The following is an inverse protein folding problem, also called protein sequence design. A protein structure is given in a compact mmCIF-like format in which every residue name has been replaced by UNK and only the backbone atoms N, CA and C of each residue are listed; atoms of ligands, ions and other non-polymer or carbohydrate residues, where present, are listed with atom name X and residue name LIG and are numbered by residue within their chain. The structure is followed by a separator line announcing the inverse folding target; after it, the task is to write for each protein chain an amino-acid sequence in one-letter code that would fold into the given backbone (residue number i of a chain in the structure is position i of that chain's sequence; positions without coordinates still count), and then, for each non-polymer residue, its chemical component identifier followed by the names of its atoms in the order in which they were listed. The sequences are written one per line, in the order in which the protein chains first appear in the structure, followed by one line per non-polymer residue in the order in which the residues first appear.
data_IF_238708485573
#
_entry.id   IF_238708485573
#
_cell.length_a   1.000
_cell.length_b   1.000
_cell.length_c   1.000
_cell.angle_alpha   90.00
_cell.angle_beta   90.00
_cell.angle_gamma   90.00
#
_symmetry.space_group_name_H-M   'P 1'
#
loop_
_entity.id
_entity.type
_entity.pdbx_description
1 polymer ?
#
# COMPACT_ATOMS: atom_id res chain seq x y z
N UNK A 1 9.13 18.33 16.11
CA UNK A 1 8.57 17.92 17.21
C UNK A 1 8.43 16.21 17.50
N UNK A 2 9.09 15.37 18.33
CA UNK A 2 8.86 14.08 18.49
C UNK A 2 8.12 12.84 18.13
N UNK A 3 6.53 13.41 18.06
CA UNK A 3 5.57 12.88 17.39
C UNK A 3 5.83 12.66 16.03
N UNK A 4 6.11 13.39 15.01
CA UNK A 4 6.63 13.44 13.43
C UNK A 4 7.80 12.21 13.11
N UNK A 5 8.47 12.38 13.97
CA UNK A 5 9.31 11.54 13.65
C UNK A 5 9.02 9.84 13.92
N UNK A 6 8.33 9.62 14.41
CA UNK A 6 7.40 8.42 14.49
C UNK A 6 6.45 7.86 13.64
N UNK A 7 6.09 8.35 12.02
CA UNK A 7 5.15 8.10 11.17
C UNK A 7 5.57 7.39 10.76
N UNK A 8 6.13 6.11 10.30
CA UNK A 8 6.07 4.61 10.24
C UNK A 8 5.99 3.73 11.52
N UNK A 9 6.08 4.08 12.61
CA UNK A 9 5.48 3.38 13.61
C UNK A 9 4.54 4.20 14.54
N UNK A 10 3.76 4.99 13.83
CA UNK A 10 3.07 6.11 14.72
C UNK A 10 1.94 5.48 14.68
N UNK A 11 1.40 5.49 15.84
CA UNK A 11 0.09 5.18 16.89
C UNK A 11 0.16 4.25 17.02
N UNK A 12 1.39 3.42 17.39
CA UNK A 12 0.87 2.50 18.80
C UNK A 12 2.32 1.32 18.72
N UNK A 13 2.40 0.55 17.69
CA UNK A 13 3.47 -0.55 18.17
C UNK A 13 4.43 -0.61 18.69
N UNK A 14 4.88 -0.58 19.82
CA UNK A 14 5.96 -0.97 20.36
C UNK A 14 7.14 -1.95 19.89
N UNK A 15 8.32 -2.36 19.72
CA UNK A 15 9.06 -3.18 19.09
C UNK A 15 8.45 -4.27 19.69
N UNK A 16 8.07 -4.32 21.05
CA UNK A 16 6.83 -5.29 22.03
C UNK A 16 5.67 -5.77 21.58
N UNK A 17 5.29 -4.69 20.96
CA UNK A 17 4.23 -5.03 20.43
C UNK A 17 3.84 -6.13 19.06
N UNK A 18 4.69 -5.38 18.02
CA UNK A 18 5.28 -6.10 16.79
C UNK A 18 5.67 -7.43 17.02
N UNK A 19 6.39 -7.80 18.28
CA UNK A 19 7.06 -9.13 19.17
C UNK A 19 5.62 -10.09 19.08
N UNK A 20 4.92 -9.81 20.05
CA UNK A 20 3.22 -10.25 20.03
C UNK A 20 2.67 -10.68 18.81
N UNK A 21 2.45 -9.41 18.04
CA UNK A 21 1.68 -9.12 17.13
C UNK A 21 2.38 -10.64 16.02
N UNK A 22 3.92 -10.98 15.72
CA UNK A 22 4.81 -11.70 15.25
C UNK A 22 4.70 -13.28 15.56
N UNK A 23 4.29 -13.08 17.07
CA UNK A 23 4.31 -14.79 17.77
C UNK A 23 2.97 -14.93 17.34
N UNK A 24 1.94 -14.26 17.31
CA UNK A 24 0.46 -14.31 17.28
C UNK A 24 0.33 -14.67 15.41
N UNK A 25 0.53 -14.02 14.47
CA UNK A 25 0.42 -14.31 12.95
C UNK A 25 1.40 -15.72 12.46
N UNK A 26 2.64 -16.02 13.32
CA UNK A 26 3.28 -16.96 13.00
C UNK A 26 2.47 -18.72 13.50
N UNK A 27 1.08 -18.33 14.26
CA UNK A 27 0.70 -19.64 14.56
C UNK A 27 -0.15 -19.77 13.45
N UNK A 28 -0.63 -19.36 12.78
CA UNK A 28 -1.16 -19.31 11.24
C UNK A 28 -0.41 -19.30 9.85
N UNK A 29 0.93 -19.09 10.46
CA UNK A 29 1.34 -19.28 9.10
C UNK A 29 1.80 -17.81 8.38
N UNK A 30 0.67 -16.98 9.14
CA UNK A 30 0.60 -15.66 8.54
C UNK A 30 2.20 -14.82 8.86
N UNK A 31 2.25 -13.91 8.11
CA UNK A 31 3.37 -12.83 8.00
C UNK A 31 3.73 -11.04 8.46
N UNK A 32 4.25 -10.98 8.96
CA UNK A 32 4.12 -10.12 9.36
C UNK A 32 5.36 -8.40 8.64
N UNK A 33 4.91 -7.62 8.37
CA UNK A 33 6.04 -6.64 7.77
C UNK A 33 5.71 -5.62 8.42
N UNK A 34 7.08 -4.94 8.29
CA UNK A 34 7.26 -3.31 8.68
C UNK A 34 7.54 -2.44 7.49
N UNK A 35 6.62 -1.13 7.53
CA UNK A 35 6.78 -0.48 6.89
C UNK A 35 8.64 0.55 7.46
N UNK A 36 9.00 0.76 6.77
CA UNK A 36 9.99 1.16 7.04
C UNK A 36 10.38 2.26 5.86
N UNK A 37 9.69 2.98 4.77
CA UNK A 37 8.81 3.21 3.61
C UNK A 37 9.06 5.10 3.44
N UNK A 38 10.13 5.46 3.58
CA UNK A 38 10.44 7.35 3.84
C UNK A 38 11.70 7.07 3.58
N UNK A 39 11.87 8.49 2.76
CA UNK A 39 12.93 8.92 2.71
C UNK A 39 13.68 8.85 3.97
N UNK A 40 15.28 9.20 3.73
CA UNK A 40 16.11 8.80 5.50
C UNK A 40 16.85 9.93 4.86
N UNK A 41 16.91 10.95 6.01
CA UNK A 41 18.31 11.89 5.69
C UNK A 41 19.68 10.94 6.19
N UNK A 42 20.75 11.62 5.90
CA UNK A 42 22.11 10.85 6.64
C UNK A 42 22.12 10.72 7.82
N UNK A 43 21.56 12.02 8.90
CA UNK A 43 21.64 11.85 10.08
C UNK A 43 20.43 10.71 10.53
N UNK A 44 19.86 10.20 9.84
CA UNK A 44 19.04 9.43 10.19
C UNK A 44 19.11 7.68 10.08
N UNK A 45 20.15 7.79 9.18
CA UNK A 45 20.54 6.87 8.45
C UNK A 45 21.06 5.52 9.12
N UNK A 46 21.92 5.82 10.90
CA UNK A 46 22.11 4.67 11.57
C UNK A 46 20.83 4.21 12.37
N UNK A 47 20.15 4.94 12.52
CA UNK A 47 18.32 4.93 13.43
C UNK A 47 18.12 4.07 12.77
N UNK A 48 17.74 4.41 11.16
CA UNK A 48 16.92 3.53 10.42
C UNK A 48 17.81 1.82 9.99
N UNK A 49 18.89 1.75 10.34
CA UNK A 49 19.95 0.43 10.61
C UNK A 49 19.25 -0.51 11.47
N UNK A 50 19.44 0.51 12.82
CA UNK A 50 18.86 0.00 13.89
C UNK A 50 17.38 -0.33 14.08
N UNK A 51 16.42 0.08 13.50
CA UNK A 51 15.10 -0.19 13.72
C UNK A 51 15.03 -1.26 12.82
N UNK A 52 15.77 -2.03 11.86
CA UNK A 52 15.85 -2.74 11.26
C UNK A 52 16.03 -4.17 11.62
N UNK A 53 17.22 -3.90 12.84
CA UNK A 53 17.55 -5.26 13.77
C UNK A 53 16.65 -5.51 14.49
N UNK A 54 16.17 -4.37 15.05
CA UNK A 54 15.22 -4.64 15.98
C UNK A 54 13.79 -5.30 15.68
N UNK A 55 13.28 -4.84 14.35
CA UNK A 55 12.41 -5.75 13.97
C UNK A 55 13.01 -7.45 13.39
N UNK A 56 13.49 -7.38 12.93
CA UNK A 56 14.18 -8.50 12.98
C UNK A 56 13.93 -9.79 14.13
N UNK A 57 14.73 -8.87 15.27
CA UNK A 57 14.60 -9.59 16.33
C UNK A 57 13.12 -9.76 17.09
N UNK A 58 12.39 -8.73 16.54
CA UNK A 58 10.68 -8.51 16.73
C UNK A 58 10.12 -9.74 16.53
N UNK A 59 10.41 -10.58 15.54
CA UNK A 59 10.20 -11.81 14.16
C UNK A 59 9.28 -11.05 13.64
N UNK A 60 9.50 -9.84 12.72
CA UNK A 60 9.50 -9.20 11.45
C UNK A 60 9.95 -10.15 10.63
N UNK A 61 8.75 -10.06 9.82
CA UNK A 61 9.49 -11.44 8.10
C UNK A 61 10.24 -10.56 7.29
N UNK A 62 9.64 -9.05 6.98
CA UNK A 62 9.86 -8.28 6.25
C UNK A 62 9.72 -6.59 5.99
N UNK A 63 10.94 -6.02 5.53
CA UNK A 63 10.70 -4.77 5.75
C UNK A 63 10.28 -4.12 4.47
N UNK A 64 9.23 -2.90 4.38
CA UNK A 64 8.82 -2.21 3.13
C UNK A 64 9.53 -1.39 3.25
N UNK A 65 10.59 -1.04 2.09
CA UNK A 65 11.28 0.04 2.18
C UNK A 65 11.37 0.96 0.81
N UNK A 66 11.16 2.08 0.93
CA UNK A 66 11.65 3.17 0.10
C UNK A 66 12.63 3.63 -0.48
N UNK A 67 13.29 4.05 0.76
CA UNK A 67 14.85 4.72 0.16
C UNK A 67 15.93 3.50 -0.02
N UNK A 68 16.41 3.73 -1.21
CA UNK A 68 17.07 2.80 -1.58
C UNK A 68 18.86 2.74 -1.08
N UNK A 69 19.09 3.56 -0.23
CA UNK A 69 20.21 4.17 0.01
C UNK A 69 20.51 3.07 1.46
N UNK A 70 19.33 2.60 2.39
CA UNK A 70 19.28 1.58 3.37
C UNK A 70 20.20 0.77 3.05
N UNK A 71 20.40 -0.26 1.54
CA UNK A 71 20.17 -1.51 1.41
C UNK A 71 22.54 -1.30 1.20
N UNK A 72 23.02 -0.04 1.29
CA UNK A 72 23.90 0.31 1.50
C UNK A 72 24.37 -0.10 2.69
N UNK A 73 23.63 -0.22 3.91
CA UNK A 73 23.61 -0.28 5.47
C UNK A 73 23.70 -1.77 5.87
N UNK A 74 24.58 -2.05 7.04
CA UNK A 74 24.42 -3.65 7.47
C UNK A 74 23.27 -4.33 8.00
N UNK A 75 22.93 -4.29 6.87
CA UNK A 75 20.83 -4.74 7.17
C UNK A 75 21.09 -6.13 7.91
N UNK A 76 20.09 -6.58 8.89
CA UNK A 76 20.18 -7.77 9.62
C UNK A 76 19.17 -8.82 7.82
N UNK A 77 19.42 -10.11 7.65
CA UNK A 77 19.08 -11.28 7.18
C UNK A 77 17.79 -11.26 7.48
N UNK A 78 17.04 -10.57 6.66
CA UNK A 78 15.47 -9.86 6.41
C UNK A 78 14.82 -9.87 5.02
N UNK A 79 13.99 -10.26 4.41
CA UNK A 79 13.23 -9.89 3.52
C UNK A 79 13.11 -8.45 2.83
N UNK A 80 12.84 -8.14 1.76
CA UNK A 80 12.76 -6.71 1.47
C UNK A 80 12.31 -6.17 0.51
N UNK A 81 10.79 -5.52 0.95
CA UNK A 81 9.86 -5.40 -0.19
C UNK A 81 10.18 -3.64 -0.64
N UNK A 82 9.90 -3.44 -1.96
CA UNK A 82 9.88 -2.18 -2.39
C UNK A 82 8.51 -1.66 -2.44
N UNK A 83 8.52 -0.75 -1.67
CA UNK A 83 6.95 0.18 -1.18
C UNK A 83 6.56 0.57 -2.61
N UNK A 84 5.54 1.12 -2.70
CA UNK A 84 4.63 1.44 -3.92
C UNK A 84 5.34 3.27 -3.35
N UNK A 85 5.82 3.54 -3.23
CA UNK A 85 6.73 4.85 -2.39
C UNK A 85 8.09 4.75 -3.62
N UNK A 86 7.97 3.74 -4.25
CA UNK A 86 9.58 3.65 -4.94
C UNK A 86 9.00 4.34 -6.34
N UNK A 87 7.42 4.70 -7.06
CA UNK A 87 7.03 5.12 -7.82
C UNK A 87 7.11 3.49 -9.37
N UNK A 88 7.50 2.57 -9.02
CA UNK A 88 7.41 1.46 -9.56
C UNK A 88 6.00 1.42 -10.91
N UNK A 89 6.85 2.29 -11.97
CA UNK A 89 5.83 2.25 -12.96
C UNK A 89 5.99 1.55 -14.48
N UNK A 90 7.15 1.06 -14.39
CA UNK A 90 7.56 0.02 -15.50
C UNK A 90 8.12 -0.90 -15.48
N UNK A 91 8.43 -1.89 -16.76
CA UNK A 91 9.38 -3.17 -16.41
C UNK A 91 10.42 -2.85 -16.15
N UNK A 92 10.99 -1.59 -16.54
CA UNK A 92 12.64 -1.52 -16.09
C UNK A 92 13.04 -1.23 -15.13
N UNK A 93 12.23 -0.13 -14.21
CA UNK A 93 12.37 -0.42 -12.76
C UNK A 93 11.79 -1.25 -11.77
N UNK A 94 11.04 -2.17 -12.21
CA UNK A 94 10.39 -3.32 -11.32
C UNK A 94 11.76 -4.13 -11.95
N UNK A 95 12.73 -4.81 -13.24
CA UNK A 95 13.20 -5.46 -13.39
C UNK A 95 14.74 -5.10 -12.62
N UNK A 96 15.32 -3.94 -12.91
CA UNK A 96 16.73 -3.31 -11.50
C UNK A 96 15.89 -3.83 -10.24
N UNK A 97 15.06 -3.28 -9.65
CA UNK A 97 14.82 -3.73 -8.42
C UNK A 97 13.94 -5.00 -8.02
N UNK A 98 14.19 -5.92 -8.70
CA UNK A 98 14.26 -7.58 -8.86
C UNK A 98 15.86 -7.98 -8.50
N UNK A 99 16.75 -7.08 -9.45
CA UNK A 99 18.12 -7.89 -9.45
C UNK A 99 18.93 -6.90 -8.49
N UNK A 100 18.35 -5.99 -7.49
CA UNK A 100 18.74 -5.78 -6.15
C UNK A 100 18.52 -6.82 -5.02
N UNK A 101 17.55 -7.70 -5.54
CA UNK A 101 17.57 -8.78 -4.41
C UNK A 101 16.38 -8.19 -3.72
N UNK A 102 14.90 -7.38 -4.40
CA UNK A 102 13.71 -7.10 -3.85
C UNK A 102 12.97 -8.33 -3.50
N UNK A 103 12.47 -9.14 -2.50
CA UNK A 103 11.53 -10.30 -2.90
C UNK A 103 9.88 -10.21 -3.11
N UNK A 104 9.78 -9.00 -3.12
CA UNK A 104 8.55 -8.49 -3.49
C UNK A 104 8.69 -6.93 -3.89
N UNK A 105 7.45 -6.38 -4.71
CA UNK A 105 7.29 -4.90 -5.26
C UNK A 105 6.18 -4.95 -4.58
N UNK A 106 5.61 -3.41 -4.47
CA UNK A 106 4.27 -2.85 -4.58
C UNK A 106 4.09 -1.99 -5.33
N UNK A 107 3.84 -2.07 -6.83
CA UNK A 107 3.84 -1.49 -8.45
C UNK A 107 3.12 0.20 -7.95
N UNK A 108 3.21 0.84 -8.40
CA UNK A 108 2.08 2.24 -8.72
C UNK A 108 0.84 1.79 -8.69
N UNK A 109 -0.15 2.87 -7.82
CA UNK A 109 -1.37 2.22 -8.00
C UNK A 109 -2.12 2.60 -9.43
N UNK A 110 -2.03 3.52 -10.36
CA UNK A 110 -2.13 4.53 -11.31
C UNK A 110 -2.59 2.70 -12.48
N UNK A 111 -1.22 1.80 -12.50
CA UNK A 111 -1.50 0.83 -13.65
C UNK A 111 -2.56 0.18 -13.79
N UNK A 112 -2.51 -0.18 -15.30
CA UNK A 112 -3.79 -1.04 -16.01
C UNK A 112 -3.03 -2.77 -15.81
N UNK A 113 -4.20 -3.46 -16.20
CA UNK A 113 -3.83 -5.05 -15.93
C UNK A 113 -2.51 -5.47 -16.72
N UNK A 114 -2.61 -4.53 -18.26
CA UNK A 114 -1.81 -4.83 -18.89
C UNK A 114 -0.23 -4.22 -18.65
N UNK A 115 -0.02 -3.38 -18.25
CA UNK A 115 1.35 -2.09 -17.40
C UNK A 115 1.51 -3.34 -16.29
N UNK A 116 0.61 -4.27 -15.09
CA UNK A 116 1.01 -5.13 -14.37
C UNK A 116 1.85 -6.15 -14.63
N UNK A 117 0.65 -6.95 -15.72
CA UNK A 117 1.32 -8.27 -16.55
C UNK A 117 2.76 -8.25 -17.38
N UNK A 118 2.93 -6.59 -17.67
CA UNK A 118 4.55 -6.19 -18.21
C UNK A 118 5.51 -6.19 -17.19
N UNK A 119 5.03 -6.02 -15.89
CA UNK A 119 6.24 -5.71 -14.98
C UNK A 119 6.28 -7.42 -14.32
N UNK A 120 5.11 -7.79 -14.64
CA UNK A 120 5.62 -9.22 -14.08
C UNK A 120 6.38 -9.81 -14.77
N UNK A 121 6.31 -9.75 -15.99
CA UNK A 121 7.10 -10.45 -17.15
C UNK A 121 8.72 -10.04 -16.92
N UNK A 122 8.90 -8.77 -16.41
CA UNK A 122 10.54 -8.34 -16.17
C UNK A 122 10.88 -8.64 -15.15
N UNK A 123 9.87 -9.54 -13.86
CA UNK A 123 11.08 -9.59 -13.34
C UNK A 123 10.33 -10.68 -12.60
N UNK A 124 11.44 -12.27 -13.08
CA UNK A 124 11.21 -13.58 -12.82
C UNK A 124 11.29 -14.10 -11.27
N UNK A 125 11.69 -13.03 -10.18
CA UNK A 125 12.23 -13.40 -9.31
C UNK A 125 11.04 -12.90 -7.38
N UNK A 126 10.78 -11.15 -7.83
CA UNK A 126 10.36 -10.99 -7.29
C UNK A 126 8.78 -11.28 -7.17
N UNK A 127 7.87 -11.20 -6.02
CA UNK A 127 6.44 -11.20 -5.86
C UNK A 127 5.88 -10.06 -6.08
N UNK A 128 4.66 -9.63 -6.69
CA UNK A 128 4.07 -8.25 -6.81
C UNK A 128 2.65 -8.18 -6.16
N UNK A 129 2.83 -7.69 -4.63
CA UNK A 129 1.87 -6.67 -4.03
C UNK A 129 0.62 -5.64 -4.67
N UNK A 130 -0.30 -5.97 -4.92
CA UNK A 130 -0.64 -4.67 -5.41
C UNK A 130 -2.47 -3.97 -4.65
N UNK A 131 -2.54 -2.95 -4.45
CA UNK A 131 -3.61 -2.17 -3.66
C UNK A 131 -4.61 -2.56 -4.32
N UNK A 132 -5.40 -2.84 -3.71
CA UNK A 132 -7.31 -3.51 -3.74
C UNK A 132 -7.74 -2.80 -3.57
N UNK A 133 -7.92 -2.04 -2.39
CA UNK A 133 -8.58 -1.09 -1.19
C UNK A 133 -7.75 -0.32 -0.45
N UNK A 134 -9.25 0.78 -0.80
CA UNK A 134 -9.04 2.09 0.45
C UNK A 134 -8.57 3.06 -0.28
N UNK A 135 -7.95 4.12 0.49
CA UNK A 135 -7.41 5.87 -0.19
C UNK A 135 -6.83 5.38 -1.60
N UNK A 136 -7.22 6.38 -2.46
CA UNK A 136 -5.89 6.68 -3.61
C UNK A 136 -5.21 7.91 -3.32
N UNK A 137 -4.51 7.93 -4.22
CA UNK A 137 -3.47 9.53 -4.13
C UNK A 137 -3.59 9.94 -5.12
N UNK A 138 -3.82 11.38 -5.21
CA UNK A 138 -4.23 12.39 -6.74
C UNK A 138 -2.86 12.21 -7.46
N UNK A 139 -1.92 11.85 -6.36
CA UNK A 139 -0.43 12.32 -6.96
C UNK A 139 0.38 10.90 -7.35
N UNK A 140 1.10 10.96 -8.60
CA UNK A 140 1.93 9.44 -8.49
C UNK A 140 2.31 9.30 -7.42
N UNK A 141 2.73 7.77 -7.62
CA UNK A 141 3.28 7.35 -6.48
C UNK A 141 4.74 7.57 -5.53
N UNK A 142 4.73 8.21 -4.48
CA UNK A 142 6.13 8.89 -3.83
C UNK A 142 6.47 10.10 -4.66
N UNK A 143 5.91 10.74 -5.64
CA UNK A 143 6.46 11.94 -5.88
C UNK A 143 4.98 13.18 -5.18
N UNK A 144 4.48 13.61 -4.34
CA UNK A 144 3.77 14.64 -3.42
C UNK A 144 4.37 15.77 -3.10
N UNK A 145 4.64 16.78 -3.89
CA UNK A 145 5.44 18.16 -3.05
C UNK A 145 4.04 18.73 -2.44
N UNK A 146 2.90 18.84 -2.41
CA UNK A 146 1.48 19.52 -2.42
C UNK A 146 1.76 19.73 -0.64
N UNK A 147 1.37 18.79 0.10
CA UNK A 147 1.88 19.01 1.79
C UNK A 147 3.07 19.37 1.94
N UNK A 148 4.34 19.78 0.93
CA UNK A 148 5.33 19.99 1.56
C UNK A 148 5.09 21.79 1.01
N UNK A 149 4.72 22.42 0.45
CA UNK A 149 4.29 23.44 -0.38
C UNK A 149 3.09 24.12 0.14
N UNK A 150 2.52 23.82 0.66
CA UNK A 150 0.90 24.16 1.38
C UNK A 150 1.73 24.32 3.45
N UNK A 151 2.31 23.32 3.55
CA UNK A 151 2.02 23.05 5.15
C UNK A 151 3.97 22.83 5.55
N UNK A 152 4.96 22.82 5.03
CA UNK A 152 5.59 22.55 5.19
C UNK A 152 6.25 21.02 5.44
N UNK A 153 5.02 20.16 5.16
CA UNK A 153 5.22 18.46 5.39
C UNK A 153 5.27 17.68 4.54
N UNK A 154 6.39 17.00 4.29
CA UNK A 154 6.24 15.90 3.64
C UNK A 154 5.52 14.99 3.10
N UNK A 155 4.73 14.54 2.36
CA UNK A 155 4.06 13.64 1.80
C UNK A 155 5.41 12.59 1.90
N UNK A 156 6.64 12.55 1.01
CA UNK A 156 7.55 11.72 0.53
C UNK A 156 8.17 10.96 2.33
N UNK A 157 7.79 11.77 3.09
CA UNK A 157 8.29 11.38 4.37
C UNK A 157 7.26 11.05 5.63
N UNK A 158 6.36 10.29 4.80
CA UNK A 158 5.07 10.20 5.40
C UNK A 158 4.27 11.26 6.57
N UNK A 159 4.34 12.33 6.08
CA UNK A 159 3.73 13.30 6.66
C UNK A 159 2.54 14.27 5.88
N UNK A 160 1.90 13.44 5.41
CA UNK A 160 1.05 14.10 4.19
C UNK A 160 0.01 14.57 5.13
N UNK A 161 -0.13 16.17 4.79
CA UNK A 161 -1.22 16.84 5.64
C UNK A 161 -2.94 16.48 5.04
N UNK A 162 -2.82 16.11 3.23
CA UNK A 162 -4.11 15.33 2.87
C UNK A 162 -4.53 16.71 2.33
N UNK A 163 -3.98 17.98 1.89
CA UNK A 163 -4.52 19.46 1.07
C UNK A 163 -5.00 18.83 0.26
N UNK A 164 -5.18 17.36 -1.08
CA UNK A 164 -5.85 17.09 -1.52
C UNK A 164 -7.55 16.84 -1.89
N UNK A 165 -7.38 16.32 -0.29
CA UNK A 165 -9.06 16.47 0.33
C UNK A 165 -9.72 17.65 1.00
N UNK A 166 -9.33 18.84 0.55
CA UNK A 166 -9.80 20.03 1.09
C UNK A 166 -10.87 19.98 -0.49
N UNK A 167 -11.81 21.29 0.08
CA UNK A 167 -12.25 22.02 -1.63
C UNK A 167 -11.81 23.10 -1.51
N UNK A 168 -12.06 23.20 -2.96
CA UNK A 168 -10.83 24.05 -3.48
C UNK A 168 -12.20 25.09 -4.86
N UNK A 169 -11.94 26.19 -5.01
CA UNK A 169 -12.68 26.97 -6.21
C UNK A 169 -11.18 27.14 -7.24
N UNK A 170 -11.99 26.32 -8.50
CA UNK A 170 -11.45 26.46 -9.89
C UNK A 170 -11.62 27.98 -10.62
N UNK A 171 -10.69 28.87 -11.29
CA UNK A 171 -11.40 29.50 -11.84
C UNK A 171 -10.49 29.60 -13.16
N UNK A 172 -11.13 29.94 -14.43
CA UNK A 172 -10.01 29.76 -15.61
C UNK A 172 -9.22 31.14 -15.43
N UNK A 173 -8.14 31.35 -16.53
CA UNK A 173 -7.17 32.11 -16.68
C UNK A 173 -7.48 34.10 -16.66
N UNK A 174 -9.35 34.40 -17.09
CA UNK A 174 -10.09 34.94 -17.10
C UNK A 174 -10.32 35.40 -15.79
N UNK A 175 -10.23 34.49 -14.56
CA UNK A 175 -10.76 34.82 -13.21
C UNK A 175 -11.86 34.09 -13.25
N UNK A 176 -12.76 34.05 -14.49
CA UNK A 176 -14.10 33.12 -14.09
C UNK A 176 -14.30 31.65 -13.56
N UNK A 177 -15.30 31.78 -12.28
CA UNK A 177 -15.32 30.74 -11.61
C UNK A 177 -15.60 29.60 -12.57
N UNK A 178 -15.26 28.30 -12.27
CA UNK A 178 -15.79 27.37 -13.05
C UNK A 178 -16.05 26.13 -11.86
N UNK A 179 -15.66 25.88 -10.87
CA UNK A 179 -16.12 25.46 -9.62
C UNK A 179 -16.03 26.30 -8.14
N UNK A 180 -17.00 25.95 -7.61
CA UNK A 180 -16.71 26.68 -6.08
C UNK A 180 -16.81 25.45 -4.51
N UNK A 181 -15.77 25.60 -4.09
CA UNK A 181 -15.94 24.77 -2.77
C UNK A 181 -16.14 23.20 -3.11
N UNK A 182 -15.47 22.63 -4.44
CA UNK A 182 -15.76 21.31 -4.39
C UNK A 182 -13.89 20.43 -4.23
N UNK A 183 -14.18 19.03 -4.11
CA UNK A 183 -13.29 18.06 -3.30
C UNK A 183 -12.54 17.70 -4.55
N UNK A 184 -12.18 18.94 -5.88
CA UNK A 184 -11.54 18.67 -7.12
C UNK A 184 -10.63 17.54 -7.32
N UNK A 185 -9.76 17.10 -6.47
CA UNK A 185 -8.61 16.80 -6.14
C UNK A 185 -8.56 15.56 -5.18
N UNK A 186 -10.28 15.24 -4.55
CA UNK A 186 -10.01 13.84 -3.85
C UNK A 186 -11.00 12.92 -4.96
N UNK A 187 -9.77 11.89 -4.69
CA UNK A 187 -10.06 10.22 -5.53
C UNK A 187 -11.19 9.69 -4.54
N UNK A 188 -12.47 9.42 -5.21
CA UNK A 188 -13.10 8.05 -4.75
C UNK A 188 -11.95 6.60 -4.34
N UNK A 189 -12.29 5.90 -3.34
CA UNK A 189 -11.71 4.57 -2.87
C UNK A 189 -11.43 3.87 -3.77
N UNK A 190 -9.93 2.90 -3.78
CA UNK A 190 -10.23 2.05 -4.80
C UNK A 190 -11.02 0.67 -4.23
N UNK A 191 -11.62 0.17 -5.08
CA UNK A 191 -12.12 -1.07 -4.78
C UNK A 191 -12.06 -2.07 -5.98
N UNK A 192 -11.51 -3.00 -5.93
CA UNK A 192 -11.02 -4.29 -6.87
C UNK A 192 -11.51 -5.18 -6.42
N UNK A 193 -12.52 -5.37 -5.92
CA UNK A 193 -13.34 -6.57 -5.65
C UNK A 193 -13.56 -7.64 -6.74
N UNK A 194 -14.16 -6.68 -7.35
CA UNK A 194 -14.60 -7.52 -8.58
C UNK A 194 -13.36 -7.99 -9.82
N UNK A 195 -12.12 -7.33 -9.45
CA UNK A 195 -11.12 -7.76 -10.65
C UNK A 195 -10.01 -8.46 -10.15
N UNK A 196 -10.12 -8.92 -9.08
CA UNK A 196 -9.03 -10.29 -8.08
C UNK A 196 -8.78 -11.22 -8.83
N UNK A 197 -9.73 -11.83 -9.58
CA UNK A 197 -9.07 -12.95 -10.66
C UNK A 197 -7.95 -12.76 -12.05
N UNK A 198 -8.55 -11.38 -12.03
CA UNK A 198 -7.77 -10.45 -13.47
C UNK A 198 -6.37 -10.47 -12.92
N UNK A 199 -6.62 -9.80 -11.60
CA UNK A 199 -5.11 -9.44 -10.83
C UNK A 199 -4.20 -10.14 -10.86
N UNK A 200 -4.53 -11.39 -10.27
CA UNK A 200 -4.31 -13.44 -10.01
C UNK A 200 -3.80 -13.16 -11.30
N UNK A 201 -4.29 -13.45 -12.47
CA UNK A 201 -4.21 -13.52 -13.79
C UNK A 201 -3.03 -12.63 -14.13
N UNK A 202 -2.93 -11.35 -14.24
CA UNK A 202 -1.75 -11.00 -14.87
C UNK A 202 -0.46 -10.41 -13.49
N UNK A 203 -0.43 -11.72 -12.27
CA UNK A 203 0.91 -12.16 -11.51
C UNK A 203 0.78 -11.10 -10.44
N UNK A 204 -0.13 -10.60 -10.01
CA UNK A 204 -0.15 -10.58 -8.29
C UNK A 204 -0.52 -12.07 -7.64
N UNK A 205 0.21 -11.57 -6.48
CA UNK A 205 0.38 -12.61 -5.71
C UNK A 205 0.50 -12.36 -4.28
N UNK A 206 0.10 -10.58 -4.14
CA UNK A 206 -0.16 -10.63 -2.66
C UNK A 206 -1.26 -9.08 -2.95
N UNK A 207 -2.55 -8.88 -2.10
CA UNK A 207 -3.37 -7.70 -1.68
C UNK A 207 -3.11 -7.26 -0.87
N UNK A 208 -3.15 -5.55 -0.95
CA UNK A 208 -2.99 -5.09 -0.53
C UNK A 208 -4.37 -3.87 0.54
N UNK A 209 -4.46 -4.10 1.32
CA UNK A 209 -5.79 -3.10 1.89
C UNK A 209 -5.20 -1.59 2.58
N UNK A 210 -5.27 -0.27 1.78
CA UNK A 210 -4.89 0.49 2.90
C UNK A 210 -6.00 1.10 3.81
N UNK A 211 -5.48 0.75 4.84
CA UNK A 211 -6.11 0.92 6.41
C UNK A 211 -5.46 2.45 6.91
N UNK A 212 -4.36 2.89 6.93
CA UNK A 212 -3.70 3.93 7.75
C UNK A 212 -4.75 4.56 8.01
N UNK A 213 -4.96 5.34 9.25
CA UNK A 213 -6.15 6.39 10.06
C UNK A 213 -7.01 6.08 9.73
N UNK A 214 -7.48 4.53 9.65
CA UNK A 214 -9.06 3.73 9.99
C UNK A 214 -9.19 3.19 10.95
N UNK A 215 -10.55 3.28 11.43
CA UNK A 215 -10.10 2.42 12.68
C UNK A 215 -10.46 1.04 12.88
N UNK A 216 -10.42 0.22 13.73
CA UNK A 216 -10.04 -1.63 13.80
C UNK A 216 -11.29 -1.76 12.93
N UNK A 217 -12.47 -1.55 12.82
CA UNK A 217 -13.82 -1.73 12.14
C UNK A 217 -13.55 -1.66 10.93
N UNK A 218 -13.13 -0.88 10.65
CA UNK A 218 -12.58 -0.81 8.68
C UNK A 218 -12.05 -2.13 8.53
N UNK A 219 -11.00 -1.96 9.41
CA UNK A 219 -9.42 -2.88 9.01
C UNK A 219 -10.59 -4.62 8.81
N UNK A 220 -11.18 -4.37 9.98
CA UNK A 220 -12.17 -5.65 10.48
C UNK A 220 -12.98 -6.10 9.27
N UNK A 221 -13.85 -4.66 9.24
CA UNK A 221 -14.71 -5.53 7.78
C UNK A 221 -14.21 -5.94 6.37
N UNK A 222 -13.08 -4.75 5.88
CA UNK A 222 -12.81 -4.89 4.72
C UNK A 222 -11.88 -6.24 4.68
N UNK A 223 -11.33 -6.25 5.32
CA UNK A 223 -10.40 -7.79 5.33
C UNK A 223 -11.23 -8.93 5.59
N UNK A 224 -12.11 -8.95 6.21
CA UNK A 224 -13.17 -10.17 6.23
C UNK A 224 -13.71 -9.69 4.49
N UNK A 225 -14.42 -9.03 4.35
CA UNK A 225 -14.92 -8.91 2.95
C UNK A 225 -13.97 -9.53 1.46
N UNK A 226 -12.49 -8.82 1.68
CA UNK A 226 -11.92 -9.43 0.72
C UNK A 226 -11.65 -10.97 1.12
N UNK A 227 -11.11 -11.40 2.30
CA UNK A 227 -11.06 -12.62 2.61
C UNK A 227 -12.24 -13.69 2.17
N UNK A 228 -13.30 -13.53 2.29
CA UNK A 228 -14.38 -14.61 1.59
C UNK A 228 -14.47 -14.17 0.11
N UNK A 229 -14.03 -13.15 -0.44
CA UNK A 229 -13.99 -13.14 -2.19
C UNK A 229 -12.84 -14.04 -2.49
N UNK A 230 -12.03 -13.95 -1.77
CA UNK A 230 -10.70 -14.68 -2.14
C UNK A 230 -10.74 -16.54 -2.12
N UNK A 231 -11.64 -16.85 -0.76
CA UNK A 231 -11.91 -17.72 -0.21
C UNK A 231 -12.75 -18.21 -1.86
N UNK A 232 -13.96 -17.32 -2.09
CA UNK A 232 -14.98 -18.25 -2.85
C UNK A 232 -14.14 -18.30 -4.50
N UNK A 233 -13.07 -17.45 -4.72
CA UNK A 233 -12.05 -17.69 -5.97
C UNK A 233 -11.15 -18.95 -5.64
N UNK A 234 -10.62 -19.39 -4.42
CA UNK A 234 -9.79 -20.22 -4.66
C UNK A 234 -10.96 -21.85 -4.85
N UNK A 235 -11.55 -21.58 -4.00
CA UNK A 235 -12.67 -23.06 -3.98
C UNK A 235 -13.64 -23.08 -5.73
N UNK A 236 -13.86 -21.75 -6.32
CA UNK A 236 -13.88 -21.76 -7.93
C UNK A 236 -12.46 -22.56 -8.86
N UNK A 237 -11.44 -22.46 -8.19
CA UNK A 237 -10.04 -23.11 -8.86
C UNK A 237 -9.45 -24.17 -7.99
N UNK A 238 -10.35 -24.48 -7.47
CA UNK A 238 -9.89 -26.07 -6.21
C UNK A 238 -9.42 -27.28 -7.69
N UNK A 239 -8.17 -27.37 -7.91
CA UNK A 239 -7.60 -28.33 -8.72
C UNK A 239 -6.51 -27.37 -9.35
N UNK A 240 -6.40 -26.27 -9.22
CA UNK A 240 -5.06 -25.79 -10.11
C UNK A 240 -4.49 -25.02 -9.10
N UNK A 241 -3.68 -25.01 -9.03
CA UNK A 241 -2.17 -24.40 -8.20
C UNK A 241 -2.40 -23.03 -7.14
N UNK A 242 -3.34 -22.84 -7.17
CA UNK A 242 -3.81 -21.66 -6.58
C UNK A 242 -3.72 -21.98 -4.67
N UNK A 243 -3.01 -21.54 -4.00
CA UNK A 243 -2.72 -21.88 -2.54
C UNK A 243 -3.45 -20.73 -1.67
N UNK A 244 -3.79 -20.42 -0.28
CA UNK A 244 -3.57 -20.08 0.75
C UNK A 244 -2.19 -19.57 1.37
N UNK A 245 -1.71 -18.98 1.49
CA UNK A 245 -0.18 -18.30 2.10
C UNK A 245 -0.26 -18.87 4.13
N UNK A 246 -1.35 -18.69 4.19
CA UNK A 246 -1.77 -18.83 5.82
C UNK A 246 -2.44 -20.38 6.27
N UNK A 247 -2.39 -21.10 7.01
CA UNK A 247 -3.32 -22.34 7.06
C UNK A 247 -4.66 -21.56 8.31
N UNK A 248 -4.43 -20.69 8.61
CA UNK A 248 -5.70 -20.29 9.44
C UNK A 248 -6.97 -20.12 8.96
N UNK A 249 -8.34 -20.97 9.61
CA UNK A 249 -9.86 -20.67 9.09
C UNK A 249 -10.51 -19.11 9.24
N UNK A 250 -10.36 -18.23 8.66
CA UNK A 250 -11.71 -16.99 9.37
C UNK A 250 -13.11 -17.39 9.81
N UNK A 251 -13.91 -17.47 10.17
CA UNK A 251 -15.15 -17.20 11.07
C UNK A 251 -15.36 -16.04 11.25
N UNK A 252 -16.29 -15.32 10.77
CA UNK A 252 -17.43 -13.69 10.69
C UNK A 252 -18.72 -14.29 11.81
N UNK A 253 -18.75 -13.28 12.30
CA UNK A 253 -20.20 -12.95 13.33
C UNK A 253 -20.73 -11.85 13.05
N UNK A 254 -20.99 -11.54 11.74
CA UNK A 254 -21.07 -10.08 11.21
C UNK A 254 -20.96 -10.64 9.45
N UNK A 255 -21.74 -9.96 8.77
CA UNK A 255 -22.10 -9.82 7.77
C UNK A 255 -20.55 -8.77 6.95
N UNK A 256 -19.57 -9.23 6.28
CA UNK A 256 -18.48 -8.38 5.79
C UNK A 256 -18.99 -7.11 4.56
N UNK A 257 -19.18 -5.49 4.75
CA UNK A 257 -19.76 -5.00 3.84
C UNK A 257 -19.05 -3.50 4.03
N UNK A 258 -18.18 -3.27 2.54
CA UNK A 258 -17.63 -2.29 2.72
C UNK A 258 -18.41 -0.85 3.06
N UNK A 259 -19.58 -0.57 2.30
CA UNK A 259 -20.71 0.30 2.32
C UNK A 259 -20.76 0.71 4.06
N UNK A 260 -20.97 0.05 4.97
CA UNK A 260 -20.42 0.26 6.11
C UNK A 260 -19.93 1.04 6.45
N UNK A 261 -18.77 1.36 6.60
CA UNK A 261 -17.61 1.97 6.85
C UNK A 261 -17.33 2.92 5.98
N UNK A 262 -16.81 4.12 6.41
CA UNK A 262 -16.66 5.19 5.67
C UNK A 262 -15.51 5.29 4.24
N UNK A 263 -16.24 5.68 3.31
CA UNK A 263 -15.51 5.45 2.31
C UNK A 263 -16.17 6.72 0.94
N UNK A 264 -15.10 7.31 0.26
CA UNK A 264 -15.45 8.57 -0.60
C UNK A 264 -16.09 7.78 -1.91
N UNK A 265 -17.21 7.11 -2.40
CA UNK A 265 -17.69 6.20 -3.05
C UNK A 265 -16.00 5.05 -3.60
N UNK A 266 -16.61 4.37 -4.72
CA UNK A 266 -15.94 3.22 -5.33
C UNK A 266 -15.32 3.28 -6.75
N UNK A 267 -14.08 3.29 -6.82
CA UNK A 267 -13.69 3.05 -8.23
C UNK A 267 -12.48 1.87 -8.41
N UNK A 268 -12.41 1.52 -9.34
CA UNK A 268 -11.48 0.56 -10.16
C UNK A 268 -10.81 1.10 -10.43
N UNK A 269 -10.40 2.50 -10.36
CA UNK A 269 -9.14 3.64 -10.91
C UNK A 269 -8.91 3.22 -12.04
N UNK A 270 -7.64 2.47 -12.34
CA UNK A 270 -7.25 2.52 -13.78
C UNK A 270 -6.89 1.11 -14.41
N UNK A 271 -7.06 0.15 -13.41
CA UNK A 271 -7.48 -1.27 -13.60
C UNK A 271 -7.43 -1.86 -15.11
N UNK A 272 -9.08 -1.38 -15.63
CA UNK A 272 -9.34 -1.60 -16.63
C UNK A 272 -9.70 -1.02 -17.60
N UNK A 273 -7.99 -0.09 -17.56
CA UNK A 273 -8.20 1.27 -18.20
C UNK A 273 -8.12 2.76 -17.83
N UNK A 274 -7.79 3.84 -18.34
CA UNK A 274 -8.32 4.76 -17.69
C UNK A 274 -8.54 5.79 -17.95
N UNK A 275 -9.52 6.11 -17.23
CA UNK A 275 -11.60 6.99 -17.07
C UNK A 275 -11.11 8.01 -16.34
N UNK A 276 -12.13 9.35 -16.77
CA UNK A 276 -11.49 10.11 -16.44
C UNK A 276 -12.74 10.61 -15.17
N UNK A 277 -13.67 9.70 -14.88
CA UNK A 277 -14.49 10.19 -13.61
C UNK A 277 -13.91 9.49 -12.61
N UNK A 278 -12.41 10.08 -11.65
CA UNK A 278 -12.24 9.20 -10.53
C UNK A 278 -11.95 10.16 -9.36
N UNK A 279 -12.45 11.36 -9.68
CA UNK A 279 -12.69 12.33 -8.48
C UNK A 279 -14.18 12.00 -7.74
N UNK A 280 -14.24 11.68 -6.26
CA UNK A 280 -14.99 12.07 -5.48
C UNK A 280 -15.50 13.45 -5.25
N UNK A 281 -16.38 13.80 -6.56
CA UNK A 281 -17.23 15.34 -6.25
C UNK A 281 -18.77 15.42 -5.85
#
# INVERSE_FOLDING_TARGET
DRRQRQMCIRDSNSFEDLARIAEFAHQYRARVYMTLNTLIYDNEFDQAVDAAWKAKEAGVDALIVQDLGLLKGQLPDIEIHASTQCDIRTPEKAAFLDSLGFAQIVPARELTLDEIAAIRKAMPRARIEFFIAGALCVSYSGKCYLSAALTGRSANRGQCSQPCRLPYDVTDLSGRSIVRSKHVLSLKDNDQSANLEKLIAAGVSSFKIEGRLKGPEYVKNLTAYYRRKIDALLEKHAGENWQRASVGVSTFTFEPDPEKTFRRGATDYFVNGRRPQIAAL
#
